data_IF_378059243077
#
_entry.id   IF_378059243077
#
_cell.length_a   1.000
_cell.length_b   1.000
_cell.length_c   1.000
_cell.angle_alpha   90.00
_cell.angle_beta   90.00
_cell.angle_gamma   90.00
#
_symmetry.space_group_name_H-M   'P 1'
#
loop_
_entity.id
_entity.type
_entity.pdbx_description
1 polymer ?
#
# COMPACT_ATOMS: atom_id res chain seq x y z
N UNK A 1 -27.76 3.25 -13.19
CA UNK A 1 -25.89 3.81 -13.24
C UNK A 1 -25.58 3.20 -14.30
N UNK A 2 -25.01 3.83 -15.17
CA UNK A 2 -24.61 3.93 -16.52
C UNK A 2 -23.35 2.96 -16.01
N UNK A 3 -22.68 1.83 -17.15
CA UNK A 3 -21.20 1.10 -17.04
C UNK A 3 -20.03 2.37 -16.89
N UNK A 4 -20.35 2.92 -17.78
CA UNK A 4 -19.12 4.07 -17.31
C UNK A 4 -18.81 5.04 -16.03
N UNK A 5 -20.32 5.50 -15.96
CA UNK A 5 -19.97 5.71 -14.49
C UNK A 5 -19.11 4.81 -13.50
N UNK A 6 -19.67 3.55 -13.39
CA UNK A 6 -19.23 2.68 -12.74
C UNK A 6 -17.84 2.54 -12.73
N UNK A 7 -17.32 2.54 -14.42
CA UNK A 7 -16.09 2.10 -14.15
C UNK A 7 -15.12 3.54 -13.52
N UNK A 8 -15.27 4.36 -13.89
CA UNK A 8 -14.62 5.69 -13.44
C UNK A 8 -14.79 5.90 -12.40
N UNK A 9 -15.82 5.54 -11.81
CA UNK A 9 -15.91 5.64 -9.78
C UNK A 9 -14.70 4.64 -9.94
N UNK A 10 -14.22 3.56 -9.61
CA UNK A 10 -13.99 1.94 -9.58
C UNK A 10 -12.35 2.77 -9.79
N UNK A 11 -12.03 3.16 -10.96
CA UNK A 11 -10.44 4.08 -11.29
C UNK A 11 -10.36 4.68 -9.89
N UNK A 12 -10.96 5.47 -9.87
CA UNK A 12 -11.00 6.63 -8.91
C UNK A 12 -10.99 6.21 -7.23
N UNK A 13 -11.55 4.83 -6.95
CA UNK A 13 -11.86 4.42 -5.95
C UNK A 13 -9.95 3.28 -5.41
N UNK A 14 -9.53 2.94 -6.55
CA UNK A 14 -8.30 2.39 -6.92
C UNK A 14 -7.48 3.66 -6.68
N UNK A 15 -7.29 4.39 -7.54
CA UNK A 15 -6.25 5.95 -6.56
C UNK A 15 -6.25 6.01 -5.72
N UNK A 16 -7.60 6.16 -4.90
CA UNK A 16 -7.86 6.85 -3.57
C UNK A 16 -7.09 5.54 -2.40
N UNK A 17 -7.56 4.45 -2.78
CA UNK A 17 -6.66 3.74 -1.65
C UNK A 17 -5.39 3.20 -1.96
N UNK A 18 -4.69 3.31 -2.76
CA UNK A 18 -3.55 3.58 -3.22
C UNK A 18 -2.63 4.44 -2.29
N UNK A 19 -3.44 5.71 -2.96
CA UNK A 19 -2.48 6.97 -2.56
C UNK A 19 -2.84 7.15 -0.52
N UNK A 20 -4.21 6.62 0.14
CA UNK A 20 -3.96 6.13 1.19
C UNK A 20 -2.97 5.03 1.88
N UNK A 21 -2.45 3.89 1.27
CA UNK A 21 -1.68 2.84 1.22
C UNK A 21 -0.36 3.38 1.50
N UNK A 22 -0.36 4.37 0.13
CA UNK A 22 1.59 5.15 0.35
C UNK A 22 1.45 6.60 1.76
N UNK A 23 0.72 6.82 1.85
CA UNK A 23 0.04 8.22 2.85
C UNK A 23 0.94 7.47 4.25
N UNK A 24 0.07 6.37 4.96
CA UNK A 24 0.27 5.98 5.81
C UNK A 24 1.22 5.24 6.24
N UNK A 25 2.46 4.84 4.80
CA UNK A 25 3.43 4.06 4.75
C UNK A 25 4.84 5.47 4.76
N UNK A 26 4.68 6.53 4.49
CA UNK A 26 5.24 7.57 4.89
C UNK A 26 4.92 8.56 6.10
N UNK A 27 3.90 8.65 6.39
CA UNK A 27 3.77 8.66 7.90
C UNK A 27 4.62 7.83 9.27
N UNK A 28 4.14 6.67 8.69
CA UNK A 28 4.85 5.83 9.56
C UNK A 28 6.14 5.94 9.57
N UNK A 29 6.87 6.01 8.31
CA UNK A 29 8.27 5.89 8.05
C UNK A 29 8.72 7.31 9.10
N UNK A 30 8.27 8.10 9.12
CA UNK A 30 8.36 9.75 9.27
C UNK A 30 8.07 9.37 11.41
N UNK A 31 6.93 8.76 11.21
CA UNK A 31 7.42 8.63 13.21
C UNK A 31 7.97 7.98 13.53
N UNK A 32 8.86 7.09 12.81
CA UNK A 32 10.06 5.88 13.53
C UNK A 32 11.24 6.51 13.47
N UNK A 33 11.47 7.48 12.35
CA UNK A 33 12.90 8.29 11.84
C UNK A 33 13.25 9.45 12.94
N UNK A 34 12.11 10.00 12.94
CA UNK A 34 12.05 11.56 13.39
C UNK A 34 11.19 11.62 15.08
N UNK A 35 10.41 10.94 15.50
CA UNK A 35 9.29 10.45 16.74
C UNK A 35 8.65 11.73 16.48
N UNK A 36 8.29 12.58 15.68
CA UNK A 36 7.29 13.50 15.22
C UNK A 36 5.72 12.49 14.79
N UNK A 37 5.10 12.86 15.40
CA UNK A 37 3.36 12.05 14.58
C UNK A 37 3.31 13.35 13.46
N UNK A 38 3.35 13.15 12.60
CA UNK A 38 2.87 13.94 11.33
C UNK A 38 1.69 13.96 11.17
N UNK A 39 0.83 14.37 11.56
CA UNK A 39 -0.63 14.89 11.63
C UNK A 39 -1.41 15.04 10.29
N UNK A 40 -0.58 16.20 9.45
CA UNK A 40 -0.75 16.27 8.21
C UNK A 40 -1.35 14.74 7.04
N UNK A 41 -0.15 14.09 7.40
CA UNK A 41 0.02 13.16 6.67
C UNK A 41 -1.31 12.14 7.18
N UNK A 42 -1.69 11.76 8.54
CA UNK A 42 -2.47 11.33 8.65
C UNK A 42 -4.16 11.17 8.47
N UNK A 43 -4.13 12.96 8.07
CA UNK A 43 -5.08 13.26 7.78
C UNK A 43 -5.30 13.60 5.90
N UNK A 44 -4.19 13.23 5.42
CA UNK A 44 -3.97 12.96 3.78
C UNK A 44 -4.93 11.44 3.56
N UNK A 45 -4.43 10.77 4.50
CA UNK A 45 -4.79 9.41 4.45
C UNK A 45 -6.04 9.26 4.93
N UNK A 46 -6.65 9.74 5.49
CA UNK A 46 -7.98 9.44 6.31
C UNK A 46 -8.73 10.08 4.69
N UNK A 47 -8.66 11.67 4.45
CA UNK A 47 -9.07 12.05 3.07
C UNK A 47 -9.06 10.78 2.26
N UNK A 48 -7.85 10.39 1.67
CA UNK A 48 -7.83 9.06 0.46
C UNK A 48 -8.99 8.30 0.88
N UNK A 49 -8.71 7.72 2.19
CA UNK A 49 -9.26 6.99 2.18
C UNK A 49 -11.46 6.73 2.40
N UNK A 50 -11.65 7.48 2.70
CA UNK A 50 -13.15 8.41 2.96
C UNK A 50 -13.63 8.37 1.20
N UNK A 51 -12.73 8.81 0.57
CA UNK A 51 -12.61 8.76 -0.95
C UNK A 51 -13.08 8.22 -1.79
N UNK A 52 -12.27 7.23 -1.57
CA UNK A 52 -11.34 5.40 -2.07
C UNK A 52 -13.03 4.87 -2.05
N UNK A 53 -13.37 4.79 -0.24
CA UNK A 53 -14.87 4.14 -0.12
C UNK A 53 -15.86 4.64 -0.43
N UNK A 54 -16.39 6.03 -0.54
CA UNK A 54 -17.14 6.56 -1.30
C UNK A 54 -17.49 5.62 -2.62
N UNK A 55 -16.20 6.14 -3.55
CA UNK A 55 -16.02 5.70 -4.67
C UNK A 55 -16.74 4.08 -4.80
N UNK A 56 -16.02 3.33 -3.86
CA UNK A 56 -16.35 1.94 -4.13
C UNK A 56 -17.60 1.64 -3.96
N UNK A 57 -18.07 2.24 -2.93
CA UNK A 57 -19.78 1.98 -2.50
C UNK A 57 -20.38 2.41 -3.15
N UNK A 58 -20.58 3.69 -4.29
CA UNK A 58 -21.28 3.74 -5.64
C UNK A 58 -21.01 3.10 -6.68
N UNK A 59 -19.77 2.38 -6.92
CA UNK A 59 -19.44 1.25 -7.87
C UNK A 59 -19.88 0.31 -7.58
N UNK A 60 -19.41 -0.30 -6.42
CA UNK A 60 -19.61 -1.78 -6.47
C UNK A 60 -20.18 -2.23 -4.66
N UNK A 61 -21.09 -1.11 -4.23
CA UNK A 61 -21.50 -1.28 -2.81
C UNK A 61 -20.53 -1.68 -1.77
N UNK A 62 -21.07 -1.52 -0.75
CA UNK A 62 -20.04 -1.22 0.70
C UNK A 62 -19.54 -2.68 1.33
N UNK A 63 -20.31 -3.79 0.69
CA UNK A 63 -18.99 -5.06 0.64
C UNK A 63 -18.21 -4.89 -0.68
N UNK A 64 -18.03 -4.11 -1.53
CA UNK A 64 -16.91 -3.85 -2.28
C UNK A 64 -15.74 -3.19 -1.81
N UNK A 65 -15.87 -1.92 -0.51
CA UNK A 65 -14.71 -1.40 0.26
C UNK A 65 -14.12 -2.24 1.34
N UNK A 66 -14.33 -3.46 1.46
CA UNK A 66 -13.78 -4.63 2.77
C UNK A 66 -13.28 -5.48 1.54
N UNK A 67 -13.33 -6.08 0.37
CA UNK A 67 -12.86 -6.62 -0.43
C UNK A 67 -11.94 -6.51 -1.53
N UNK A 68 -12.18 -5.25 -2.23
CA UNK A 68 -11.66 -4.71 -3.19
C UNK A 68 -10.41 -3.63 -2.44
N UNK A 69 -11.41 -2.57 -1.87
CA UNK A 69 -10.41 -1.42 -1.03
C UNK A 69 -9.12 -1.99 -0.04
N UNK A 70 -9.56 -2.76 1.01
CA UNK A 70 -8.70 -3.37 1.97
C UNK A 70 -7.63 -3.86 1.22
N UNK A 71 -7.81 -4.92 0.18
CA UNK A 71 -6.77 -5.48 -0.69
C UNK A 71 -5.63 -4.56 -1.26
N UNK A 72 -6.01 -3.84 -1.92
CA UNK A 72 -5.56 -2.32 -2.93
C UNK A 72 -4.37 -1.53 -1.55
N UNK A 73 -5.60 -1.41 -0.55
CA UNK A 73 -4.62 -0.39 0.34
C UNK A 73 -3.66 -1.03 1.18
N UNK A 74 -3.96 -2.33 1.55
CA UNK A 74 -2.46 -3.07 1.79
C UNK A 74 -1.83 -3.46 0.68
N UNK A 75 -1.41 -3.72 -0.35
CA UNK A 75 -0.47 -3.96 -1.63
C UNK A 75 0.52 -2.79 -1.40
N UNK A 76 -0.40 -1.46 -1.81
CA UNK A 76 0.20 -0.19 -2.02
C UNK A 76 0.61 -0.13 -0.81
N UNK A 77 0.52 0.17 0.60
CA UNK A 77 1.48 0.05 1.61
C UNK A 77 2.51 -0.76 1.49
N UNK A 78 2.86 -2.28 1.38
CA UNK A 78 3.42 -2.99 1.40
C UNK A 78 4.46 -2.94 0.22
N UNK A 79 4.16 -2.18 -0.94
CA UNK A 79 5.29 -1.95 -2.02
C UNK A 79 5.40 -0.58 -1.38
N UNK A 80 4.84 0.10 -1.22
CA UNK A 80 5.52 1.78 -0.54
C UNK A 80 6.75 2.08 0.71
N UNK A 81 6.00 0.71 1.44
CA UNK A 81 7.32 0.60 2.90
C UNK A 81 8.30 -0.07 1.92
N UNK A 82 8.06 -1.34 0.98
CA UNK A 82 9.41 -1.56 0.47
C UNK A 82 10.24 -0.84 0.26
N UNK A 83 9.84 0.35 -0.60
CA UNK A 83 10.18 1.15 -1.66
C UNK A 83 11.10 2.27 -0.59
N UNK A 84 10.67 2.16 0.36
CA UNK A 84 10.91 3.57 1.00
C UNK A 84 11.67 2.48 2.11
N UNK A 85 12.50 1.38 2.01
CA UNK A 85 13.21 0.84 3.14
C UNK A 85 12.53 0.48 4.79
N UNK A 86 11.37 0.44 4.59
CA UNK A 86 11.12 0.62 6.22
C UNK A 86 10.87 -0.87 6.61
N UNK A 87 10.78 -1.78 5.15
CA UNK A 87 11.08 -3.57 5.19
C UNK A 87 11.49 -3.85 4.08
N UNK A 88 11.98 -5.01 4.01
CA UNK A 88 12.91 -5.75 2.61
C UNK A 88 11.66 -7.06 2.32
N UNK A 89 10.84 -6.90 1.03
CA UNK A 89 10.18 -7.90 0.68
C UNK A 89 11.01 -8.69 0.36
N UNK A 90 11.38 -9.53 1.59
CA UNK A 90 12.51 -10.95 0.44
C UNK A 90 11.63 -11.69 0.41
N UNK A 91 11.64 -12.70 -1.05
CA UNK A 91 10.48 -13.38 -1.20
C UNK A 91 11.45 -15.12 -0.98
N UNK A 92 10.69 -15.23 0.63
CA UNK A 92 11.91 -16.79 0.83
C UNK A 92 11.32 -17.91 -0.24
N UNK A 93 12.68 -17.74 -1.10
CA UNK A 93 12.07 -18.30 -2.13
C UNK A 93 13.04 -18.53 -3.67
N UNK A 94 14.69 -18.55 -2.77
CA UNK A 94 15.67 -18.71 -3.51
C UNK A 94 16.79 -18.57 -2.46
N UNK A 95 17.05 -20.02 -1.40
CA UNK A 95 18.18 -20.08 -1.28
C UNK A 95 19.13 -20.70 -2.62
N UNK A 96 20.11 -19.45 -2.96
CA UNK A 96 20.83 -19.82 -3.74
C UNK A 96 21.53 -20.75 -3.14
N UNK A 97 21.75 -21.68 -3.38
CA UNK A 97 22.83 -22.67 -2.65
C UNK A 97 24.26 -22.25 -3.23
N UNK A 98 24.84 -21.33 -2.87
CA UNK A 98 25.97 -21.21 -2.99
C UNK A 98 26.61 -22.19 -2.84
N UNK A 99 27.59 -23.06 -3.66
CA UNK A 99 28.01 -24.13 -3.64
C UNK A 99 29.68 -23.22 -2.68
N UNK A 100 30.18 -23.74 -1.45
CA UNK A 100 31.09 -22.93 -1.01
C UNK A 100 32.24 -23.25 -1.58
N UNK A 101 33.06 -22.19 -2.27
CA UNK A 101 34.44 -22.27 -3.08
C UNK A 101 35.36 -22.60 -1.87
N UNK A 102 36.29 -23.30 -2.29
CA UNK A 102 37.07 -24.12 -1.17
C UNK A 102 38.15 -23.15 -0.89
N UNK A 103 38.43 -22.32 0.27
CA UNK A 103 39.74 -21.87 0.55
C UNK A 103 40.67 -22.41 0.21
N UNK A 104 41.52 -22.64 -0.57
CA UNK A 104 43.08 -23.45 -0.85
C UNK A 104 43.68 -22.40 0.03
N UNK A 105 44.17 -23.02 1.18
CA UNK A 105 45.05 -23.27 1.93
C UNK A 105 46.63 -23.29 1.45
N UNK A 106 47.41 -22.73 1.07
CA UNK A 106 49.35 -22.47 0.86
C UNK A 106 49.76 -21.75 0.48
#
# INVERSE_FOLDING_TARGET
>A
MTTGLRFILLVFALVGFSGTGASLAIARQRQLADGERDLGMVGVSAMLFVFGALCTAVGAGVSGILAFGGVVMWAAYVITADRIGMFKVTAAGVEEHTPAEPRQTT
#
